data_IF_993172451558
#
_entry.id   IF_993172451558
#
_cell.length_a   1.000
_cell.length_b   1.000
_cell.length_c   1.000
_cell.angle_alpha   90.00
_cell.angle_beta   90.00
_cell.angle_gamma   90.00
#
_symmetry.space_group_name_H-M   'P 1'
#
loop_
_entity.id
_entity.type
_entity.pdbx_description
1 polymer ?
#
# COMPACT_ATOMS: atom_id res chain seq x y z
N UNK A 1 -13.12 36.55 -0.32
CA UNK A 1 -12.24 36.22 0.03
C UNK A 1 -11.55 34.49 0.94
N UNK A 2 -11.76 34.41 2.06
CA UNK A 2 -11.99 33.16 2.53
C UNK A 2 -12.61 31.89 2.01
N UNK A 3 -13.66 32.00 1.06
CA UNK A 3 -14.19 31.21 0.01
C UNK A 3 -13.15 30.43 -0.82
N UNK A 4 -12.68 31.51 -1.85
CA UNK A 4 -11.50 31.35 -2.47
C UNK A 4 -9.99 30.70 -2.12
N UNK A 5 -9.86 31.40 -1.15
CA UNK A 5 -8.40 30.41 -0.42
C UNK A 5 -8.58 29.27 -0.09
N UNK A 6 -10.20 28.81 1.13
CA UNK A 6 -10.68 27.22 1.46
C UNK A 6 -10.20 26.70 0.13
N UNK A 7 -10.91 26.81 -1.14
CA UNK A 7 -11.13 26.10 -2.23
C UNK A 7 -9.72 26.30 -2.74
N UNK A 8 -8.89 26.54 -2.93
CA UNK A 8 -7.57 26.69 -3.28
C UNK A 8 -6.86 25.64 -2.22
N UNK A 9 -6.89 25.55 -1.04
CA UNK A 9 -6.29 24.72 -0.53
C UNK A 9 -6.88 23.30 -0.48
N UNK A 10 -7.86 23.09 -0.69
CA UNK A 10 -8.88 21.93 -0.89
C UNK A 10 -8.13 21.14 -2.35
N UNK A 11 -7.96 21.85 -3.19
CA UNK A 11 -8.28 21.65 -4.70
C UNK A 11 -6.60 21.01 -4.60
N UNK A 12 -5.38 21.96 -3.97
CA UNK A 12 -4.65 21.76 -4.13
C UNK A 12 -4.10 20.28 -2.95
N UNK A 13 -4.78 20.06 -2.09
CA UNK A 13 -4.66 19.01 -1.45
C UNK A 13 -4.84 17.21 -2.33
N UNK A 14 -6.29 17.81 -2.54
CA UNK A 14 -6.72 16.24 -3.66
C UNK A 14 -5.51 16.39 -5.15
N UNK A 15 -5.08 17.45 -5.54
CA UNK A 15 -4.35 17.46 -6.64
C UNK A 15 -3.03 16.61 -6.00
N UNK A 16 -2.38 16.90 -4.81
CA UNK A 16 -1.52 16.33 -4.06
C UNK A 16 -1.71 15.18 -3.95
N UNK A 17 -2.70 14.94 -3.38
CA UNK A 17 -3.06 13.49 -2.71
C UNK A 17 -3.09 12.51 -4.21
N UNK A 18 -3.88 12.77 -5.01
CA UNK A 18 -4.05 12.32 -6.59
C UNK A 18 -2.85 11.77 -6.91
N UNK A 19 -2.31 12.59 -6.87
CA UNK A 19 -0.41 12.71 -7.93
C UNK A 19 0.66 11.75 -7.28
N UNK A 20 0.47 11.90 -5.73
CA UNK A 20 1.18 10.45 -5.08
C UNK A 20 1.05 9.11 -5.60
N UNK A 21 -0.61 8.96 -5.70
CA UNK A 21 -1.11 7.72 -5.87
C UNK A 21 -1.30 7.72 -7.28
N UNK A 22 -1.03 8.56 -8.35
CA UNK A 22 -0.91 8.20 -10.02
C UNK A 22 0.42 7.71 -10.53
N UNK A 23 1.87 8.39 -9.53
CA UNK A 23 2.89 7.97 -9.34
C UNK A 23 3.36 6.62 -9.47
N UNK A 24 2.34 5.80 -8.22
CA UNK A 24 2.36 4.20 -8.11
C UNK A 24 0.91 4.10 -7.75
N UNK A 25 0.28 3.56 -9.10
CA UNK A 25 -1.06 3.42 -9.22
C UNK A 25 -1.16 1.88 -8.97
N UNK A 26 -0.17 0.84 -9.18
CA UNK A 26 -0.55 -0.34 -8.67
C UNK A 26 -0.36 -0.23 -7.39
N UNK A 27 0.56 0.11 -6.59
CA UNK A 27 0.86 -0.04 -5.41
C UNK A 27 -0.54 0.74 -4.62
N UNK A 28 -1.47 1.80 -4.94
CA UNK A 28 -2.41 1.76 -4.42
C UNK A 28 -3.60 1.00 -4.84
N UNK A 29 -3.46 0.25 -6.10
CA UNK A 29 -4.71 -0.83 -6.23
C UNK A 29 -4.37 -2.25 -5.25
N UNK A 30 -3.03 -2.40 -5.04
CA UNK A 30 -2.96 -3.77 -3.98
C UNK A 30 -4.02 -3.02 -2.27
N UNK A 31 -3.47 -2.05 -2.35
CA UNK A 31 -4.68 -1.37 -1.01
C UNK A 31 -6.03 -1.73 -0.87
N UNK A 32 -6.68 -1.43 -2.54
CA UNK A 32 -8.12 -1.86 -2.98
C UNK A 32 -8.12 -3.33 -2.88
N UNK A 33 -7.07 -3.92 -3.24
CA UNK A 33 -7.28 -5.43 -3.47
C UNK A 33 -7.43 -6.05 -2.09
N UNK A 34 -7.01 -5.28 -1.33
CA UNK A 34 -6.84 -6.04 0.05
C UNK A 34 -8.30 -5.31 0.95
N UNK A 35 -8.79 -4.55 0.78
CA UNK A 35 -10.16 -4.37 0.79
C UNK A 35 -11.02 -5.07 0.07
N UNK A 36 -10.81 -5.35 -1.06
CA UNK A 36 -11.78 -6.31 -1.07
C UNK A 36 -12.25 -7.71 -1.43
N UNK A 37 -10.72 -8.04 -0.54
CA UNK A 37 -10.56 -9.54 -0.49
C UNK A 37 -11.74 -10.53 0.50
N UNK A 38 -11.25 -11.73 0.69
CA UNK A 38 -12.24 -12.54 1.58
C UNK A 38 -11.98 -12.37 2.85
N UNK A 39 -10.79 -11.50 3.69
CA UNK A 39 -10.86 -11.40 5.07
C UNK A 39 -11.25 -9.75 5.16
N UNK A 40 -11.97 -9.20 4.53
CA UNK A 40 -12.55 -7.65 4.60
C UNK A 40 -13.67 -7.57 3.85
N UNK A 41 -14.15 -7.73 2.87
CA UNK A 41 -15.60 -7.30 2.13
C UNK A 41 -16.29 -8.39 1.37
N UNK A 42 -14.97 -9.64 1.13
CA UNK A 42 -15.56 -10.46 0.74
C UNK A 42 -16.10 -10.29 -0.97
N UNK A 43 -15.50 -9.52 -2.21
CA UNK A 43 -16.02 -9.23 -3.01
C UNK A 43 -15.03 -9.51 -4.03
N UNK A 44 -14.92 -10.66 -4.23
CA UNK A 44 -13.85 -11.27 -5.59
C UNK A 44 -14.00 -10.38 -6.98
N UNK A 45 -15.01 -9.80 -7.09
CA UNK A 45 -15.36 -9.35 -8.40
C UNK A 45 -14.81 -8.04 -8.53
N UNK A 46 -14.64 -6.96 -7.36
CA UNK A 46 -14.07 -5.97 -7.27
C UNK A 46 -12.40 -5.84 -7.02
N UNK A 47 -12.29 -7.08 -6.07
CA UNK A 47 -11.02 -7.55 -5.73
C UNK A 47 -10.26 -7.39 -7.49
N UNK A 48 -10.81 -8.27 -8.34
CA UNK A 48 -10.03 -8.44 -9.64
C UNK A 48 -10.00 -7.49 -10.83
N UNK A 49 -10.58 -6.16 -10.18
CA UNK A 49 -11.21 -5.19 -10.79
C UNK A 49 -10.10 -3.79 -9.76
N UNK A 50 -9.47 -4.29 -8.96
CA UNK A 50 -8.73 -3.28 -7.99
C UNK A 50 -8.04 -2.10 -8.88
N UNK A 51 -7.62 -2.37 -10.04
CA UNK A 51 -6.16 -1.80 -10.90
C UNK A 51 -7.01 -1.00 -11.59
N UNK A 52 -7.94 -1.37 -12.03
CA UNK A 52 -8.75 -0.56 -12.68
C UNK A 52 -9.49 0.63 -12.09
N UNK A 53 -10.16 -0.33 -11.17
CA UNK A 53 -10.93 0.99 -10.13
C UNK A 53 -9.82 2.17 -9.82
N UNK A 54 -8.39 1.67 -9.22
CA UNK A 54 -7.41 2.61 -8.90
C UNK A 54 -7.33 3.62 -9.54
N UNK A 55 -7.23 3.03 -10.65
CA UNK A 55 -6.70 4.30 -11.73
C UNK A 55 -8.19 5.16 -12.21
N UNK A 56 -9.29 4.74 -12.42
CA UNK A 56 -10.46 5.42 -12.44
C UNK A 56 -10.54 6.33 -10.97
N UNK A 57 -10.35 6.00 -9.86
CA UNK A 57 -10.09 6.83 -8.13
C UNK A 57 -9.60 8.19 -8.66
N UNK A 58 -8.15 7.47 -9.34
CA UNK A 58 -6.98 8.80 -8.97
C UNK A 58 -7.19 9.73 -10.05
N UNK A 59 -7.46 9.11 -10.96
CA UNK A 59 -8.35 9.82 -12.27
C UNK A 59 -9.03 11.15 -11.94
N UNK A 60 -10.23 10.68 -11.53
CA UNK A 60 -11.65 11.53 -11.02
C UNK A 60 -10.71 12.24 -10.04
N UNK A 61 -9.98 11.67 -8.57
CA UNK A 61 -9.13 12.79 -8.05
C UNK A 61 -8.10 14.00 -8.62
N UNK A 62 -7.75 13.48 -9.25
CA UNK A 62 -6.46 14.55 -10.13
C UNK A 62 -7.51 15.76 -11.48
N UNK A 63 -8.88 14.91 -11.76
CA UNK A 63 -9.17 15.97 -12.65
C UNK A 63 -10.31 16.70 -12.08
N UNK A 64 -10.91 16.29 -10.99
CA UNK A 64 -11.44 16.95 -9.93
C UNK A 64 -11.30 18.10 -9.18
N UNK A 65 -9.92 17.65 -8.61
CA UNK A 65 -9.28 18.50 -8.21
C UNK A 65 -8.73 19.89 -8.75
N UNK A 66 -8.19 19.51 -9.75
CA UNK A 66 -7.74 20.44 -11.25
C UNK A 66 -9.14 21.40 -11.50
N UNK A 67 -10.19 20.83 -11.12
CA UNK A 67 -11.70 21.67 -11.43
C UNK A 67 -11.88 22.44 -10.89
N UNK A 68 -11.75 21.96 -9.33
CA UNK A 68 -12.26 22.54 -8.17
C UNK A 68 -11.04 24.26 -8.27
N UNK A 69 -9.57 23.88 -8.72
CA UNK A 69 -8.69 25.02 -8.90
C UNK A 69 -9.20 25.94 -9.61
N UNK A 70 -9.43 25.48 -10.82
CA UNK A 70 -9.58 26.55 -11.73
C UNK A 70 -11.48 26.82 -11.91
N UNK A 71 -12.32 26.85 -10.42
CA UNK A 71 -13.60 26.80 -10.80
C UNK A 71 -14.66 26.36 -11.93
N UNK A 72 -13.87 24.85 -12.41
CA UNK A 72 -14.72 24.29 -13.19
C UNK A 72 -15.71 23.38 -12.88
N UNK A 73 -16.90 23.99 -13.88
CA UNK A 73 -18.45 22.76 -13.32
C UNK A 73 -18.11 22.63 -11.83
N UNK A 74 -18.60 24.00 -10.88
CA UNK A 74 -17.99 23.60 -9.44
C UNK A 74 -18.93 23.06 -8.69
N UNK A 75 -20.33 22.98 -9.05
CA UNK A 75 -21.39 21.97 -8.52
C UNK A 75 -21.18 20.25 -9.13
N UNK A 76 -20.88 19.92 -9.89
CA UNK A 76 -20.68 18.62 -10.58
C UNK A 76 -18.98 18.30 -10.02
N UNK A 77 -18.23 19.04 -10.17
CA UNK A 77 -17.00 18.90 -8.96
C UNK A 77 -17.05 18.37 -8.15
N UNK A 78 -17.55 19.24 -7.01
CA UNK A 78 -17.93 19.19 -5.44
C UNK A 78 -18.71 17.87 -5.22
N UNK A 79 -19.44 17.49 -5.94
CA UNK A 79 -20.43 16.58 -5.86
C UNK A 79 -19.55 15.26 -6.15
N UNK A 80 -19.19 15.07 -6.83
CA UNK A 80 -17.85 14.01 -7.48
C UNK A 80 -16.61 13.93 -5.63
N UNK A 81 -16.14 15.08 -5.21
CA UNK A 81 -15.10 14.52 -5.00
C UNK A 81 -15.62 14.39 -3.21
N UNK A 82 -16.96 14.97 -2.99
CA UNK A 82 -17.56 14.79 -2.03
C UNK A 82 -17.85 13.17 -1.96
N UNK A 83 -18.76 12.63 -3.21
CA UNK A 83 -18.64 11.15 -3.39
C UNK A 83 -17.43 10.19 -2.87
N UNK A 84 -16.41 10.56 -3.47
CA UNK A 84 -15.09 10.21 -2.82
C UNK A 84 -14.62 10.01 -1.95
N UNK A 85 -14.96 11.40 -1.22
CA UNK A 85 -14.19 11.46 0.10
C UNK A 85 -14.76 10.38 1.11
N UNK A 86 -16.37 10.34 1.21
CA UNK A 86 -17.08 9.99 1.85
C UNK A 86 -17.02 8.28 1.47
N UNK A 87 -16.52 7.63 0.20
CA UNK A 87 -16.18 5.91 -0.27
C UNK A 87 -14.68 5.79 1.04
N UNK A 88 -13.76 6.95 0.42
CA UNK A 88 -12.71 6.68 1.51
C UNK A 88 -12.68 6.96 2.94
N UNK A 89 -13.77 7.88 3.02
CA UNK A 89 -13.73 7.73 4.42
C UNK A 89 -14.36 6.50 5.14
N UNK A 90 -15.31 5.83 4.86
CA UNK A 90 -16.26 4.59 4.46
C UNK A 90 -14.42 3.37 4.93
N UNK A 91 -13.70 3.41 3.81
CA UNK A 91 -12.87 2.39 4.09
C UNK A 91 -11.71 2.86 5.04
N UNK A 92 -11.69 4.03 5.87
CA UNK A 92 -9.98 4.38 6.28
C UNK A 92 -10.94 4.03 7.70
N UNK A 93 -12.76 4.70 7.73
CA UNK A 93 -13.18 3.95 8.99
C UNK A 93 -13.36 2.35 9.31
N UNK A 94 -13.91 1.49 8.59
CA UNK A 94 -13.52 0.29 8.75
C UNK A 94 -12.51 -0.30 8.89
N UNK A 95 -11.22 0.02 8.09
CA UNK A 95 -9.82 -0.09 9.06
C UNK A 95 -9.13 0.43 10.17
N UNK A 96 -10.13 1.29 11.35
CA UNK A 96 -9.38 1.92 11.82
C UNK A 96 -10.77 1.31 13.18
N UNK A 97 -11.81 0.19 12.58
CA UNK A 97 -12.39 0.16 13.85
C UNK A 97 -12.31 -1.19 14.15
N UNK A 98 -11.71 -2.16 12.60
CA UNK A 98 -11.86 -3.37 12.48
C UNK A 98 -10.41 -4.01 12.61
N UNK A 99 -9.37 -3.43 12.44
CA UNK A 99 -7.82 -3.54 12.27
C UNK A 99 -7.44 -4.41 11.29
N UNK A 100 -8.35 -4.10 9.92
CA UNK A 100 -8.03 -5.04 8.95
C UNK A 100 -7.35 -4.83 7.98
N UNK A 101 -6.45 -3.04 7.88
CA UNK A 101 -5.73 -2.73 6.85
C UNK A 101 -4.92 -1.73 7.64
N UNK A 102 -3.63 -1.63 7.49
CA UNK A 102 -2.86 -0.77 8.64
C UNK A 102 -2.15 0.56 7.45
N UNK A 103 -2.56 0.76 6.26
CA UNK A 103 -2.26 2.02 5.55
C UNK A 103 -3.66 2.09 4.04
N UNK A 104 -3.91 3.23 4.38
CA UNK A 104 -5.29 3.15 3.98
C UNK A 104 -5.18 3.65 2.46
N UNK A 105 -3.82 3.81 2.05
CA UNK A 105 -3.53 4.56 0.65
C UNK A 105 -3.82 6.17 0.08
N UNK A 106 -3.95 7.01 1.08
CA UNK A 106 -4.86 8.54 0.54
C UNK A 106 -3.76 8.86 0.31
N UNK A 107 -2.35 9.00 0.38
CA UNK A 107 -1.70 9.40 -0.34
C UNK A 107 -0.35 8.64 -0.81
N UNK A 108 -0.91 7.73 -0.90
CA UNK A 108 0.03 6.70 -1.55
C UNK A 108 1.58 5.96 -0.36
N UNK A 109 2.37 5.45 -0.95
CA UNK A 109 3.38 5.38 -0.43
C UNK A 109 3.90 6.60 0.22
N UNK A 110 4.22 7.35 -0.05
CA UNK A 110 4.99 8.76 0.29
C UNK A 110 4.46 9.59 1.81
N UNK A 111 3.18 9.26 2.28
CA UNK A 111 2.99 9.12 3.72
C UNK A 111 2.14 8.45 4.10
N UNK A 112 2.56 7.15 5.01
CA UNK A 112 1.77 5.98 5.76
C UNK A 112 1.19 6.63 6.83
N UNK A 113 -0.60 6.71 7.17
CA UNK A 113 -0.95 7.84 7.85
C UNK A 113 -1.82 6.09 8.37
N UNK A 114 -1.59 6.70 9.90
CA UNK A 114 -2.63 5.37 10.84
C UNK A 114 -4.13 5.62 10.37
N UNK A 115 -4.57 4.44 10.57
CA UNK A 115 -6.15 3.88 10.64
C UNK A 115 -7.08 5.36 10.67
N UNK A 116 -6.99 5.34 12.20
CA UNK A 116 -7.69 6.99 12.82
C UNK A 116 -6.80 8.13 12.23
N UNK A 117 -5.92 8.28 11.89
CA UNK A 117 -5.88 9.61 11.45
C UNK A 117 -5.97 10.23 10.05
N UNK A 118 -5.86 8.60 8.84
CA UNK A 118 -6.86 8.55 7.97
C UNK A 118 -7.72 8.80 7.79
N UNK A 119 -8.89 8.84 8.65
CA UNK A 119 -10.52 8.80 8.93
C UNK A 119 -10.57 10.36 9.54
N UNK A 120 -9.72 10.72 10.17
CA UNK A 120 -10.03 12.28 10.48
C UNK A 120 -9.71 13.25 9.75
N UNK A 121 -8.50 13.22 8.70
CA UNK A 121 -8.06 13.65 7.55
C UNK A 121 -9.33 13.47 6.38
N UNK A 122 -10.25 12.61 6.44
CA UNK A 122 -11.18 12.32 5.27
C UNK A 122 -12.49 13.12 6.00
N UNK A 123 -12.78 13.10 7.05
CA UNK A 123 -14.00 13.78 7.28
C UNK A 123 -13.14 15.40 7.53
N UNK A 124 -12.40 15.84 7.96
CA UNK A 124 -11.90 17.36 7.71
C UNK A 124 -11.92 17.67 6.09
N UNK A 125 -11.56 16.92 5.31
CA UNK A 125 -11.83 17.60 3.63
C UNK A 125 -13.27 17.04 3.65
N UNK A 126 -13.90 16.18 3.92
CA UNK A 126 -15.13 16.09 3.65
C UNK A 126 -16.19 17.53 3.97
N UNK A 127 -16.03 18.00 5.69
CA UNK A 127 -16.18 18.46 6.17
C UNK A 127 -15.90 20.63 5.31
N UNK A 128 -14.69 20.50 4.80
CA UNK A 128 -14.39 21.08 4.17
C UNK A 128 -14.67 21.72 2.65
N UNK A 129 -15.47 20.01 2.02
CA UNK A 129 -16.26 20.63 0.97
C UNK A 129 -17.45 20.86 1.19
N UNK A 130 -18.07 19.93 1.54
CA UNK A 130 -19.41 20.84 2.04
C UNK A 130 -19.64 22.30 2.78
N UNK A 131 -18.52 22.90 3.07
CA UNK A 131 -18.62 24.17 3.47
C UNK A 131 -18.49 25.16 2.72
N UNK A 132 -17.03 24.69 1.37
CA UNK A 132 -17.21 24.90 0.31
C UNK A 132 -18.96 24.66 -0.64
N UNK A 133 -19.15 23.75 -1.02
CA UNK A 133 -20.37 23.70 -1.36
C UNK A 133 -21.66 24.30 -0.61
N UNK A 134 -21.94 25.23 0.67
CA UNK A 134 -22.92 25.83 1.17
C UNK A 134 -22.25 27.00 0.59
N UNK A 135 -20.86 27.44 0.84
CA UNK A 135 -20.52 29.23 0.40
C UNK A 135 -20.71 29.44 -1.27
N UNK A 136 -20.67 28.35 -1.86
CA UNK A 136 -20.66 28.39 -3.34
C UNK A 136 -22.61 28.33 -3.88
N UNK A 137 -23.12 27.82 -3.27
CA UNK A 137 -24.22 27.30 -3.13
C UNK A 137 -25.55 28.50 -4.37
N UNK A 138 -25.56 29.77 -3.88
CA UNK A 138 -25.70 30.60 -4.79
C UNK A 138 -25.02 31.53 -6.02
N UNK A 139 -23.65 31.01 -6.68
CA UNK A 139 -22.97 31.28 -7.09
C UNK A 139 -22.33 30.00 -8.17
N UNK A 140 -23.52 29.09 -8.26
CA UNK A 140 -22.97 27.69 -9.21
C UNK A 140 -23.83 27.62 -10.40
N UNK A 141 -25.18 28.74 -10.46
CA UNK A 141 -25.26 28.93 -11.78
C UNK A 141 -24.67 30.49 -12.61
N UNK A 142 -24.03 30.47 -12.08
CA UNK A 142 -23.17 31.47 -12.72
C UNK A 142 -21.95 31.19 -14.06
N UNK A 143 -22.37 32.24 -14.70
CA UNK A 143 -21.70 31.30 -16.19
C UNK A 143 -20.03 31.18 -15.93
N UNK A 144 -19.87 30.14 -16.67
CA UNK A 144 -17.82 30.17 -16.44
C UNK A 144 -17.49 30.79 -17.37
N UNK A 145 -16.68 31.72 -17.11
CA UNK A 145 -15.62 31.95 -17.81
C UNK A 145 -14.44 31.24 -18.28
N UNK A 146 -15.21 30.78 -19.29
CA UNK A 146 -14.25 30.02 -20.21
C UNK A 146 -12.99 30.71 -21.62
N UNK A 147 -11.74 30.31 -20.55
CA UNK A 147 -10.63 31.41 -21.15
C UNK A 147 -9.73 30.34 -21.81
N UNK A 148 -9.18 30.65 -22.98
CA UNK A 148 -7.93 29.78 -24.17
C UNK A 148 -7.18 29.11 -23.00
N UNK A 149 -6.64 29.89 -21.58
CA UNK A 149 -5.60 29.45 -20.67
C UNK A 149 -6.29 28.34 -20.32
N UNK A 150 -7.62 28.17 -19.09
CA UNK A 150 -8.24 26.93 -18.90
C UNK A 150 -8.48 26.01 -19.49
N UNK A 151 -8.52 25.94 -20.75
CA UNK A 151 -8.79 24.64 -21.73
C UNK A 151 -7.19 24.36 -22.21
N UNK A 152 -6.44 24.79 -22.33
CA UNK A 152 -5.26 24.42 -22.55
C UNK A 152 -4.29 23.88 -21.61
N UNK A 153 -4.14 24.67 -20.07
CA UNK A 153 -4.28 23.75 -18.70
C UNK A 153 -4.82 22.96 -18.69
N UNK A 154 -5.74 22.80 -18.67
CA UNK A 154 -6.60 21.43 -18.82
C UNK A 154 -6.36 19.81 -19.66
N UNK A 155 -6.17 20.56 -20.66
CA UNK A 155 -5.46 19.48 -21.50
C UNK A 155 -4.26 18.86 -20.91
N UNK A 156 -3.58 19.90 -21.03
CA UNK A 156 -2.14 19.84 -20.60
C UNK A 156 -1.71 18.41 -18.97
N UNK A 157 -2.77 19.07 -18.33
CA UNK A 157 -2.87 18.31 -17.19
C UNK A 157 -3.09 16.71 -17.39
N UNK A 158 -4.10 16.49 -17.87
CA UNK A 158 -5.15 15.40 -18.65
C UNK A 158 -3.53 15.04 -19.34
N UNK A 159 -3.19 15.31 -19.86
CA UNK A 159 -2.06 14.31 -20.94
C UNK A 159 -1.30 14.03 -19.56
N UNK A 160 -0.51 14.98 -18.78
CA UNK A 160 0.60 14.51 -17.95
C UNK A 160 0.17 13.83 -17.10
N UNK A 161 -0.92 13.49 -16.70
CA UNK A 161 -1.82 12.36 -15.96
C UNK A 161 -2.20 11.32 -16.35
N UNK A 162 -2.27 11.15 -17.91
CA UNK A 162 -2.24 9.84 -18.50
C UNK A 162 -0.61 9.29 -18.81
N UNK A 163 -0.59 10.05 -18.75
CA UNK A 163 1.13 9.73 -18.58
C UNK A 163 1.98 9.10 -17.87
N UNK A 164 1.77 9.68 -16.59
CA UNK A 164 2.12 9.14 -15.30
C UNK A 164 1.65 8.01 -15.19
N UNK A 165 0.12 7.91 -15.13
CA UNK A 165 -1.11 6.29 -14.85
C UNK A 165 -0.41 5.49 -15.59
N UNK A 166 0.01 5.78 -16.95
CA UNK A 166 0.88 4.65 -17.70
C UNK A 166 1.89 4.20 -17.40
N UNK A 167 3.09 5.05 -17.11
CA UNK A 167 4.74 4.87 -16.38
C UNK A 167 4.33 4.37 -15.59
N UNK A 168 3.45 4.42 -14.47
CA UNK A 168 3.25 3.63 -13.27
C UNK A 168 2.70 2.15 -13.12
N UNK A 169 1.55 2.30 -14.27
CA UNK A 169 1.52 0.83 -14.75
C UNK A 169 2.71 -0.33 -15.83
N UNK A 170 3.43 0.56 -16.21
CA UNK A 170 4.20 -0.23 -17.32
C UNK A 170 5.71 -0.60 -16.86
N UNK A 171 6.01 0.25 -15.90
CA UNK A 171 7.69 0.64 -15.44
C UNK A 171 7.76 1.10 -14.03
N UNK A 172 8.88 0.97 -13.39
CA UNK A 172 8.86 1.49 -12.21
C UNK A 172 8.36 2.75 -11.73
N UNK A 173 8.19 3.23 -10.75
CA UNK A 173 7.75 4.30 -10.24
C UNK A 173 8.44 5.55 -10.70
N UNK A 174 8.29 6.66 -11.49
CA UNK A 174 9.36 7.42 -11.54
C UNK A 174 10.10 8.23 -10.14
N UNK A 175 8.89 8.31 -9.20
CA UNK A 175 9.58 8.51 -7.74
C UNK A 175 9.17 7.41 -7.22
N UNK A 176 10.33 6.61 -6.67
CA UNK A 176 10.42 5.96 -5.59
C UNK A 176 9.99 6.24 -4.06
N UNK A 177 9.34 6.41 -3.18
CA UNK A 177 8.51 6.55 -1.91
C UNK A 177 8.49 5.29 -1.04
N UNK A 178 8.84 3.94 -1.50
CA UNK A 178 9.23 2.83 -0.97
C UNK A 178 10.66 3.07 -0.07
N UNK A 179 10.56 1.99 1.24
CA UNK A 179 11.46 1.33 1.73
C UNK A 179 12.65 0.82 1.00
N UNK A 180 12.39 0.43 -0.27
CA UNK A 180 13.40 -0.38 -1.37
C UNK A 180 13.40 0.70 -2.43
N UNK A 181 13.69 1.99 -2.00
CA UNK A 181 14.06 2.97 -3.22
C UNK A 181 15.44 2.57 -3.74
N UNK A 182 16.28 2.61 -5.36
CA UNK A 182 17.38 1.93 -5.04
C UNK A 182 18.39 3.26 -4.34
N UNK A 183 19.23 3.00 -4.14
CA UNK A 183 20.38 3.20 -2.74
C UNK A 183 19.85 3.21 -1.75
N UNK A 184 19.02 1.98 -1.10
CA UNK A 184 18.77 2.14 0.21
C UNK A 184 19.46 0.65 0.38
N UNK A 185 20.50 0.22 1.60
CA UNK A 185 21.28 -0.90 2.21
C UNK A 185 20.24 -1.77 3.04
N UNK A 186 19.68 -2.51 2.82
CA UNK A 186 19.15 -3.42 3.32
C UNK A 186 19.21 -4.20 4.96
N UNK A 187 21.07 -3.69 4.86
CA UNK A 187 21.79 -4.57 5.99
C UNK A 187 21.20 -3.21 7.05
N UNK A 188 21.67 -1.98 7.20
CA UNK A 188 21.03 -0.63 7.44
C UNK A 188 19.78 -0.87 8.33
N UNK A 189 19.23 -1.10 7.46
CA UNK A 189 17.72 -0.86 7.34
C UNK A 189 17.45 -1.81 8.59
N UNK A 190 18.06 -2.92 8.25
CA UNK A 190 17.25 -4.15 9.30
C UNK A 190 18.03 -4.05 10.39
N UNK A 191 19.50 -3.42 10.60
CA UNK A 191 19.60 -3.07 11.80
C UNK A 191 19.11 -1.73 12.43
N UNK A 192 18.47 -0.70 12.14
CA UNK A 192 17.78 0.04 12.60
C UNK A 192 16.40 -0.44 13.10
N UNK A 193 15.28 -1.28 12.02
CA UNK A 193 14.54 -2.20 12.80
C UNK A 193 14.93 -2.68 14.12
N UNK A 194 16.03 -3.29 14.01
CA UNK A 194 16.21 -4.45 15.46
C UNK A 194 17.11 -3.29 16.63
N UNK A 195 17.20 -2.24 16.24
CA UNK A 195 17.76 -1.46 17.28
C UNK A 195 16.47 -0.60 18.06
N UNK A 196 15.48 -0.49 17.36
CA UNK A 196 13.83 0.25 17.87
C UNK A 196 13.18 -0.64 17.34
N UNK A 197 12.68 -1.74 17.82
CA UNK A 197 11.48 -2.73 17.55
C UNK A 197 10.20 -2.48 17.88
N UNK A 198 9.31 -2.27 17.03
CA UNK A 198 7.85 -2.30 17.83
C UNK A 198 7.80 -3.26 18.79
N UNK A 199 7.18 -3.09 20.04
CA UNK A 199 6.63 -3.50 20.98
C UNK A 199 5.06 -3.51 21.19
N UNK A 200 5.17 -5.14 21.09
CA UNK A 200 3.63 -5.92 21.14
C UNK A 200 3.61 -6.64 21.96
N UNK A 201 1.85 -6.32 22.82
CA UNK A 201 1.29 -6.60 24.21
C UNK A 201 0.34 -7.96 23.44
N UNK A 202 0.54 -9.20 23.96
CA UNK A 202 -0.53 -10.03 23.73
C UNK A 202 -1.85 -9.74 25.00
N UNK A 203 -2.95 -9.66 24.65
CA UNK A 203 -3.95 -10.02 24.87
C UNK A 203 -5.06 -11.08 24.98
N UNK A 204 -5.74 -11.80 26.49
CA UNK A 204 -6.34 -12.82 26.32
C UNK A 204 -7.67 -12.21 26.39
N UNK A 205 -8.59 -12.89 25.66
CA UNK A 205 -10.06 -12.76 26.01
C UNK A 205 -10.45 -13.93 27.03
N UNK A 206 -10.82 -13.48 28.17
CA UNK A 206 -10.73 -14.73 29.16
C UNK A 206 -12.69 -14.20 29.43
N UNK A 207 -12.91 -15.40 29.49
CA UNK A 207 -14.36 -15.80 29.71
C UNK A 207 -14.58 -16.16 31.06
N UNK A 208 -15.72 -15.44 31.86
CA UNK A 208 -16.18 -16.25 32.84
C UNK A 208 -17.04 -17.38 33.04
N UNK A 209 -17.01 -18.57 33.57
CA UNK A 209 -17.55 -19.44 33.28
C UNK A 209 -19.47 -19.35 33.81
N UNK A 210 -19.24 -18.04 35.14
CA UNK A 210 -20.06 -18.00 35.94
C UNK A 210 -21.25 -16.76 35.37
N UNK A 211 -20.00 -16.40 35.44
CA UNK A 211 -21.68 -14.96 34.64
C UNK A 211 -21.39 -14.69 33.08
N UNK A 212 -20.85 -15.10 32.27
CA UNK A 212 -20.52 -15.25 31.15
C UNK A 212 -19.98 -13.95 30.00
N UNK A 213 -19.51 -13.15 31.76
CA UNK A 213 -18.74 -11.88 31.22
C UNK A 213 -17.52 -12.36 30.04
N UNK A 214 -16.63 -11.66 29.53
CA UNK A 214 -15.70 -11.89 28.44
C UNK A 214 -15.04 -10.16 28.96
N UNK A 215 -13.74 -10.46 29.20
CA UNK A 215 -12.69 -9.36 29.77
C UNK A 215 -11.70 -9.66 28.65
N UNK A 216 -11.07 -8.82 28.42
CA UNK A 216 -9.64 -8.42 27.54
C UNK A 216 -8.82 -8.15 28.80
N UNK A 217 -7.44 -8.88 28.85
CA UNK A 217 -6.54 -9.11 29.64
C UNK A 217 -5.04 -9.19 29.24
N UNK A 218 -4.09 -8.38 29.47
CA UNK A 218 -3.12 -8.38 28.59
C UNK A 218 -2.08 -9.49 29.39
N UNK A 219 -1.16 -9.92 28.76
CA UNK A 219 -0.09 -10.99 29.36
C UNK A 219 0.56 -11.09 30.40
N UNK A 220 0.68 -9.43 30.76
CA UNK A 220 1.12 -9.05 31.87
C UNK A 220 0.64 -9.56 33.24
N UNK A 221 -0.40 -9.31 32.89
CA UNK A 221 -1.73 -8.92 34.00
C UNK A 221 -2.56 -10.25 34.56
N UNK A 222 -2.41 -11.13 32.97
CA UNK A 222 -3.03 -12.55 33.03
C UNK A 222 -1.70 -13.22 34.01
N UNK A 223 -0.66 -13.50 33.76
CA UNK A 223 0.38 -13.96 34.61
C UNK A 223 0.21 -13.60 35.95
N UNK A 224 0.40 -12.21 36.55
CA UNK A 224 0.47 -11.93 37.55
C UNK A 224 -0.63 -11.97 38.56
N UNK A 225 -2.16 -11.39 37.37
CA UNK A 225 -2.99 -11.60 38.41
C UNK A 225 -3.56 -13.44 38.57
N UNK A 226 -3.29 -13.87 39.71
CA UNK A 226 -4.01 -15.17 39.93
C UNK A 226 -5.45 -15.38 39.64
N UNK A 227 -6.35 -14.63 39.49
CA UNK A 227 -7.27 -14.44 39.77
C UNK A 227 -8.10 -15.01 38.01
N UNK A 228 -6.85 -15.21 37.23
CA UNK A 228 -6.93 -15.10 35.76
C UNK A 228 -6.78 -16.86 35.24
N UNK A 229 -6.16 -17.53 36.15
CA UNK A 229 -5.60 -18.80 35.82
C UNK A 229 -5.30 -19.72 37.03
N UNK A 230 -5.60 -19.62 37.82
CA UNK A 230 -5.26 -20.75 39.68
C UNK A 230 -6.57 -21.39 39.29
N UNK A 231 -6.30 -22.39 39.75
CA UNK A 231 -7.22 -23.75 39.43
C UNK A 231 -8.90 -22.95 40.03
N UNK A 232 -8.89 -22.34 41.25
CA UNK A 232 -10.45 -22.14 41.33
C UNK A 232 -11.26 -20.82 40.15
N UNK A 233 -10.13 -19.99 39.66
CA UNK A 233 -10.41 -19.18 38.83
C UNK A 233 -12.18 -19.62 37.95
N UNK A 234 -12.92 -18.56 38.00
CA UNK A 234 -13.85 -19.12 36.88
C UNK A 234 -13.67 -18.44 35.37
N UNK A 235 -12.67 -17.53 35.38
CA UNK A 235 -12.00 -17.20 34.08
C UNK A 235 -11.44 -18.62 33.30
N UNK A 236 -11.90 -18.49 31.70
CA UNK A 236 -10.97 -19.58 31.12
C UNK A 236 -10.66 -18.57 29.45
N UNK A 237 -9.37 -18.99 29.38
CA UNK A 237 -9.22 -18.16 27.56
C UNK A 237 -10.07 -18.95 26.80
N UNK A 238 -10.67 -17.87 25.81
CA UNK A 238 -11.61 -18.35 24.86
C UNK A 238 -10.15 -18.67 23.56
N UNK A 239 -10.28 -20.22 22.90
CA UNK A 239 -9.28 -20.28 22.10
C UNK A 239 -9.67 -19.53 20.81
N UNK A 240 -8.40 -19.26 20.17
CA UNK A 240 -8.64 -18.90 18.81
C UNK A 240 -8.88 -16.65 18.66
N UNK A 241 -9.23 -16.33 20.35
CA UNK A 241 -9.60 -15.06 20.43
C UNK A 241 -8.22 -13.63 21.06
N UNK A 242 -7.16 -14.93 21.06
CA UNK A 242 -5.67 -14.12 21.64
C UNK A 242 -5.25 -13.18 20.39
N UNK A 243 -5.64 -12.18 20.63
CA UNK A 243 -4.95 -10.98 19.96
C UNK A 243 -3.45 -10.25 20.56
N UNK A 244 -2.46 -9.82 19.33
CA UNK A 244 -1.79 -9.38 19.48
C UNK A 244 -1.76 -7.85 19.41
N UNK A 245 -1.61 -6.26 20.01
CA UNK A 245 -1.44 -5.27 20.22
C UNK A 245 -0.61 -4.54 20.00
N UNK A 246 -0.07 -3.82 19.11
CA UNK A 246 1.07 -2.83 19.30
C UNK A 246 0.87 -1.65 20.20
N UNK A 247 1.81 -2.33 21.35
CA UNK A 247 1.46 -0.87 22.16
C UNK A 247 2.46 0.53 22.03
N UNK A 248 4.00 0.23 21.66
CA UNK A 248 4.76 0.95 21.10
C UNK A 248 5.41 1.06 19.41
N UNK A 249 5.00 1.99 18.90
CA UNK A 249 5.59 1.97 17.82
C UNK A 249 7.29 2.23 17.38
N UNK A 250 8.16 1.53 16.71
CA UNK A 250 9.13 1.35 16.48
C UNK A 250 9.62 1.47 15.11
N UNK A 251 10.89 1.78 15.01
CA UNK A 251 10.99 1.55 13.60
C UNK A 251 10.56 1.33 12.67
N UNK A 252 9.17 1.85 11.32
CA UNK A 252 8.60 1.35 10.51
C UNK A 252 9.02 0.68 9.55
N UNK A 253 9.69 0.04 8.97
CA UNK A 253 9.68 -0.20 7.99
C UNK A 253 9.08 -1.60 6.59
N UNK A 254 8.91 -1.69 5.80
CA UNK A 254 8.62 -2.62 5.36
C UNK A 254 9.89 -3.95 4.71
N UNK A 255 10.43 -3.28 4.99
CA UNK A 255 11.70 -4.33 4.87
C UNK A 255 11.92 -5.46 6.01
N UNK A 256 11.70 -5.00 7.09
CA UNK A 256 11.06 -6.13 8.18
C UNK A 256 10.62 -7.12 7.84
N UNK A 257 9.46 -7.38 6.46
CA UNK A 257 9.06 -8.31 5.64
C UNK A 257 9.88 -9.06 4.87
N UNK A 258 11.18 -8.41 4.46
CA UNK A 258 11.79 -9.05 4.14
C UNK A 258 12.36 -10.23 4.25
N UNK A 259 11.73 -11.42 3.94
CA UNK A 259 12.20 -13.22 4.78
C UNK A 259 12.09 -13.78 3.58
N UNK A 260 13.49 -14.13 2.52
CA UNK A 260 12.97 -15.33 1.92
C UNK A 260 13.16 -16.31 2.54
N UNK A 261 12.45 -17.28 2.38
CA UNK A 261 12.43 -18.76 2.66
C UNK A 261 12.55 -20.14 1.65
N UNK A 262 13.44 -21.22 1.95
CA UNK A 262 13.08 -22.40 0.92
C UNK A 262 11.48 -22.98 1.59
N UNK A 263 11.78 -24.30 0.81
CA UNK A 263 10.72 -24.41 0.90
C UNK A 263 10.03 -25.60 2.32
N UNK A 264 11.50 -25.69 2.52
CA UNK A 264 11.63 -25.95 4.06
C UNK A 264 11.85 -25.19 5.39
N UNK A 265 11.80 -23.99 5.12
CA UNK A 265 11.55 -22.55 5.86
C UNK A 265 13.35 -22.40 6.10
N UNK A 266 13.63 -23.13 5.71
CA UNK A 266 15.51 -22.18 6.02
C UNK A 266 15.18 -20.15 5.71
N UNK A 267 15.99 -19.69 6.36
CA UNK A 267 15.69 -17.64 6.20
C UNK A 267 16.89 -17.72 5.29
N UNK A 268 16.69 -16.97 4.06
CA UNK A 268 17.75 -17.20 3.16
C UNK A 268 17.97 -15.53 3.29
N UNK A 269 17.76 -14.76 3.95
CA UNK A 269 18.26 -13.44 3.62
C UNK A 269 19.14 -12.99 3.93
N UNK A 270 20.42 -13.53 5.29
CA UNK A 270 21.58 -13.38 5.14
C UNK A 270 22.66 -13.43 3.73
N UNK A 271 22.27 -15.02 3.43
CA UNK A 271 23.08 -15.42 1.82
C UNK A 271 22.65 -14.02 0.84
N UNK A 272 21.24 -13.28 0.88
CA UNK A 272 21.39 -12.72 -0.20
C UNK A 272 21.93 -11.51 0.56
N UNK A 273 22.04 -11.13 1.30
CA UNK A 273 22.63 -9.61 1.48
C UNK A 273 24.00 -9.70 1.96
N UNK A 274 24.86 -10.70 2.12
CA UNK A 274 26.10 -10.55 2.32
C UNK A 274 26.72 -10.97 0.75
N UNK A 275 26.17 -11.66 -0.59
CA UNK A 275 26.14 -11.94 -1.69
C UNK A 275 27.09 -10.53 -2.54
N UNK A 276 28.23 -11.15 -3.08
CA UNK A 276 28.70 -9.77 -3.57
C UNK A 276 27.89 -8.70 -4.71
N UNK A 277 27.25 -9.91 -5.30
CA UNK A 277 26.07 -9.05 -6.42
C UNK A 277 24.68 -10.38 -5.78
N UNK A 278 23.54 -9.96 -6.13
CA UNK A 278 21.94 -10.75 -6.03
C UNK A 278 20.86 -10.59 -6.40
N UNK A 279 20.92 -11.40 -7.69
CA UNK A 279 19.88 -10.43 -8.82
C UNK A 279 18.41 -11.40 -8.41
N UNK A 280 17.66 -11.31 -8.12
CA UNK A 280 16.20 -11.72 -7.31
C UNK A 280 15.30 -11.15 -8.16
N UNK A 281 14.19 -12.07 -8.97
CA UNK A 281 13.56 -12.34 -9.50
C UNK A 281 11.96 -12.51 -8.63
N UNK A 282 11.35 -11.56 -8.39
CA UNK A 282 9.94 -11.52 -7.27
C UNK A 282 8.54 -11.99 -8.42
N UNK A 283 7.86 -12.80 -8.24
CA UNK A 283 6.44 -13.21 -8.56
C UNK A 283 5.35 -13.44 -7.47
N UNK A 284 4.76 -12.29 -7.48
CA UNK A 284 3.53 -12.41 -6.19
C UNK A 284 2.24 -13.16 -6.77
N UNK A 285 2.06 -12.87 -7.83
CA UNK A 285 0.22 -14.13 -7.95
C UNK A 285 0.47 -15.00 -9.88
N UNK A 286 1.46 -15.80 -9.63
CA UNK A 286 2.20 -17.27 -10.34
C UNK A 286 0.98 -17.50 -10.93
N UNK A 287 -0.08 -17.45 -10.87
CA UNK A 287 -1.43 -17.77 -11.90
C UNK A 287 -1.52 -16.44 -12.67
N UNK A 288 -1.34 -15.46 -12.88
CA UNK A 288 -1.66 -13.84 -13.43
C UNK A 288 -0.20 -13.63 -13.99
N UNK A 289 0.69 -14.00 -13.64
CA UNK A 289 1.91 -13.89 -14.67
C UNK A 289 2.46 -14.09 -16.03
N UNK A 290 2.77 -13.25 -16.76
CA UNK A 290 3.36 -14.05 -18.35
C UNK A 290 4.25 -14.82 -18.60
N UNK A 291 3.50 -16.14 -18.61
CA UNK A 291 4.66 -16.90 -18.56
C UNK A 291 6.09 -16.70 -19.87
N UNK A 292 5.48 -16.43 -20.89
CA UNK A 292 6.83 -15.98 -22.04
C UNK A 292 7.52 -15.20 -21.29
N UNK A 293 6.98 -13.67 -20.50
CA UNK A 293 7.70 -12.99 -19.99
C UNK A 293 8.94 -13.66 -18.69
N UNK A 294 8.29 -14.72 -17.94
CA UNK A 294 8.77 -15.27 -16.74
C UNK A 294 9.89 -16.25 -17.06
N UNK A 295 9.41 -16.60 -18.19
CA UNK A 295 10.91 -18.42 -18.89
C UNK A 295 12.38 -16.98 -19.53
N UNK A 296 11.82 -15.80 -20.07
CA UNK A 296 12.87 -15.08 -20.66
C UNK A 296 13.33 -14.31 -20.02
N UNK A 297 13.22 -13.97 -19.02
CA UNK A 297 13.71 -13.50 -17.99
C UNK A 297 14.59 -14.22 -16.93
N UNK A 298 13.64 -15.86 -16.80
CA UNK A 298 14.69 -16.71 -16.03
C UNK A 298 15.96 -17.15 -16.69
N UNK A 299 15.65 -17.52 -18.21
CA UNK A 299 16.94 -17.83 -19.05
C UNK A 299 17.89 -16.19 -19.22
N UNK A 300 17.60 -15.43 -19.01
CA UNK A 300 18.68 -14.15 -19.20
C UNK A 300 19.42 -13.78 -17.66
N UNK A 301 18.54 -14.20 -16.51
CA UNK A 301 18.92 -14.06 -15.38
C UNK A 301 20.19 -15.63 -15.16
N UNK A 302 19.84 -16.76 -16.22
CA UNK A 302 20.97 -17.73 -15.63
C UNK A 302 22.10 -17.49 -16.81
N UNK A 303 22.18 -16.77 -17.60
CA UNK A 303 23.71 -16.43 -18.12
C UNK A 303 24.54 -15.25 -17.48
N UNK A 304 24.25 -14.98 -16.00
CA UNK A 304 24.87 -14.01 -15.14
C UNK A 304 25.78 -14.35 -14.98
N UNK A 305 27.02 -14.76 -14.76
CA UNK A 305 27.75 -15.25 -14.00
C UNK A 305 28.16 -14.50 -12.71
N UNK A 306 28.64 -14.77 -11.76
CA UNK A 306 29.14 -14.52 -10.83
C UNK A 306 27.83 -14.12 -9.33
N UNK A 307 26.77 -13.66 -9.75
CA UNK A 307 25.62 -13.41 -9.17
C UNK A 307 24.63 -14.70 -8.27
N UNK A 308 24.44 -14.47 -6.94
CA UNK A 308 23.26 -15.36 -6.78
C UNK A 308 22.25 -15.08 -7.24
N UNK A 309 21.73 -15.86 -8.07
CA UNK A 309 20.05 -15.74 -8.25
C UNK A 309 19.25 -16.26 -7.67
N UNK A 310 18.32 -15.86 -7.90
CA UNK A 310 16.84 -16.62 -6.72
C UNK A 310 15.29 -16.12 -7.36
N UNK A 311 14.75 -16.98 -7.75
CA UNK A 311 13.58 -16.66 -8.00
C UNK A 311 12.26 -16.76 -6.56
N UNK A 312 11.79 -15.31 -6.17
CA UNK A 312 11.05 -15.41 -4.89
C UNK A 312 9.53 -15.67 -5.39
N UNK A 313 8.72 -16.53 -4.88
CA UNK A 313 7.44 -16.33 -5.38
C UNK A 313 6.52 -16.93 -3.98
N UNK A 314 5.00 -16.68 -4.07
CA UNK A 314 4.09 -17.49 -3.75
C UNK A 314 3.77 -18.65 -3.54
N UNK A 315 4.51 -19.55 -4.63
CA UNK A 315 4.78 -20.94 -4.58
C UNK A 315 5.51 -21.63 -5.51
N UNK A 316 6.44 -22.39 -4.76
CA UNK A 316 7.89 -23.16 -5.02
C UNK A 316 8.00 -23.40 -6.67
N UNK A 317 6.84 -23.80 -7.15
CA UNK A 317 7.12 -24.62 -8.81
C UNK A 317 6.88 -23.24 -9.69
N UNK A 318 7.16 -21.56 -9.78
CA UNK A 318 6.60 -20.71 -10.49
C UNK A 318 7.98 -20.39 -11.43
N UNK A 319 9.30 -21.00 -11.22
CA UNK A 319 10.73 -20.35 -11.89
C UNK A 319 10.99 -22.10 -12.11
N UNK A 320 11.61 -22.29 -12.83
CA UNK A 320 11.90 -23.36 -13.70
C UNK A 320 13.63 -24.27 -13.29
N UNK A 321 13.93 -23.15 -13.99
CA UNK A 321 15.53 -23.00 -14.01
C UNK A 321 16.39 -22.55 -12.93
N UNK A 322 15.62 -21.85 -12.48
CA UNK A 322 16.87 -21.36 -11.39
C UNK A 322 16.26 -21.62 -10.03
N UNK A 323 17.03 -21.58 -8.59
CA UNK A 323 16.53 -21.67 -7.51
C UNK A 323 15.45 -20.60 -6.74
N UNK A 324 14.45 -21.84 -6.09
CA UNK A 324 13.24 -21.06 -5.88
C UNK A 324 13.19 -20.77 -4.31
N UNK A 325 13.08 -19.49 -4.23
CA UNK A 325 12.46 -19.17 -2.78
C UNK A 325 10.88 -18.75 -2.39
N UNK A 326 10.64 -19.29 -1.44
CA UNK A 326 9.14 -18.47 -0.87
C UNK A 326 9.01 -16.99 -0.09
N UNK A 327 8.04 -16.36 -0.24
CA UNK A 327 7.70 -15.40 0.68
C UNK A 327 6.91 -14.91 0.69
N UNK A 328 5.53 -14.22 1.71
CA UNK A 328 4.26 -13.80 1.83
C UNK A 328 3.86 -12.77 0.39
N UNK A 329 3.20 -12.72 -0.54
CA UNK A 329 2.66 -11.95 -1.56
C UNK A 329 2.36 -10.74 -1.26
N UNK A 330 2.01 -10.65 0.35
CA UNK A 330 1.68 -8.92 0.80
C UNK A 330 3.33 -8.68 0.87
N UNK A 331 3.80 -9.21 1.18
CA UNK A 331 5.53 -8.81 1.63
C UNK A 331 5.93 -8.60 0.04
N UNK A 332 6.26 -9.40 -1.11
CA UNK A 332 6.69 -9.15 -2.32
C UNK A 332 5.86 -8.26 -3.22
N UNK A 333 4.76 -7.57 -2.86
CA UNK A 333 3.93 -6.53 -3.49
C UNK A 333 4.05 -5.41 -2.65
N UNK A 334 5.61 -5.34 -1.59
CA UNK A 334 5.67 -4.15 -1.39
C UNK A 334 7.11 -3.62 -1.84
N UNK A 335 8.00 -4.68 -2.63
CA UNK A 335 8.97 -4.29 -3.53
C UNK A 335 8.08 -4.65 -4.98
N UNK A 336 7.64 -5.38 -5.23
CA UNK A 336 7.21 -5.50 -6.69
C UNK A 336 6.12 -4.52 -7.54
N UNK A 337 6.29 -3.94 -7.88
CA UNK A 337 4.85 -3.37 -9.34
C UNK A 337 4.81 -3.70 -10.55
N UNK A 338 5.40 -4.82 -10.96
CA UNK A 338 5.19 -5.80 -11.98
C UNK A 338 4.74 -7.40 -11.57
N UNK A 339 4.53 -7.91 -12.05
CA UNK A 339 4.66 -9.80 -12.21
C UNK A 339 5.13 -10.45 -13.10
N UNK A 340 6.39 -10.72 -13.52
CA UNK A 340 7.40 -10.95 -12.55
C UNK A 340 8.27 -9.59 -12.71
N UNK A 341 8.98 -8.98 -11.46
CA UNK A 341 9.77 -7.96 -11.20
C UNK A 341 11.23 -8.79 -10.49
N UNK A 342 12.24 -7.80 -10.70
CA UNK A 342 13.33 -8.03 -10.75
C UNK A 342 14.11 -6.99 -10.05
N UNK A 343 15.17 -7.33 -9.56
CA UNK A 343 15.56 -6.59 -8.08
C UNK A 343 17.25 -6.76 -8.24
N UNK A 344 18.30 -5.94 -8.04
CA UNK A 344 19.44 -6.22 -7.98
C UNK A 344 19.79 -5.49 -6.92
N UNK A 345 20.77 -6.03 -6.17
CA UNK A 345 21.47 -6.31 -5.05
C UNK A 345 23.09 -6.12 -4.86
N UNK A 346 23.39 -4.97 -4.84
CA UNK A 346 25.29 -5.88 -4.34
C UNK A 346 25.66 -5.58 -2.68
N UNK A 347 26.05 -6.40 -2.10
CA UNK A 347 26.32 -6.56 -0.86
C UNK A 347 24.68 -6.06 0.14
N UNK A 348 23.81 -6.14 0.00
CA UNK A 348 22.56 -5.57 0.54
C UNK A 348 21.84 -4.81 -0.11
N UNK A 349 22.69 -3.69 -0.55
CA UNK A 349 22.36 -2.34 -1.09
C UNK A 349 21.75 -2.39 -2.35
N UNK A 350 20.74 -1.88 -2.89
CA UNK A 350 20.09 -1.92 -3.73
C UNK A 350 20.14 -0.98 -4.64
N UNK A 351 20.59 -1.56 -5.50
CA UNK A 351 21.59 -1.39 -7.21
C UNK A 351 20.65 -0.83 -8.48
N UNK A 352 19.41 -1.52 -8.62
CA UNK A 352 18.67 -1.46 -9.57
C UNK A 352 17.36 -2.55 -9.50
N UNK A 353 16.07 -2.14 -9.89
CA UNK A 353 14.85 -1.96 -9.59
C UNK A 353 14.44 -2.06 -11.00
N UNK A 354 13.20 -3.14 -11.43
CA UNK A 354 12.50 -2.53 -13.09
C UNK A 354 11.70 -4.06 -12.81
N UNK A 355 10.99 -3.68 -14.06
CA UNK A 355 10.05 -4.82 -14.64
C UNK A 355 10.42 -5.96 -14.96
N UNK A 356 10.24 -7.12 -14.88
CA UNK A 356 10.80 -8.21 -15.73
C UNK A 356 10.71 -7.52 -17.67
N UNK A 357 10.26 -7.54 -17.69
CA UNK A 357 9.75 -6.73 -18.88
C UNK A 357 11.32 -6.09 -19.47
N UNK A 358 11.29 -4.78 -18.85
CA UNK A 358 12.50 -3.86 -18.80
C UNK A 358 13.39 -4.60 -19.04
N UNK A 359 13.64 -5.31 -17.59
CA UNK A 359 15.09 -6.05 -17.54
C UNK A 359 15.31 -6.74 -19.03
N UNK A 360 14.14 -7.58 -19.54
CA UNK A 360 14.66 -8.31 -20.63
C UNK A 360 15.25 -7.70 -21.66
N UNK A 361 14.61 -6.38 -21.85
CA UNK A 361 14.77 -4.99 -23.21
C UNK A 361 16.52 -4.76 -22.99
N UNK A 362 16.98 -4.64 -21.58
CA UNK A 362 17.97 -4.31 -21.77
C UNK A 362 19.32 -5.07 -22.17
N UNK A 363 19.90 -4.50 -23.05
CA UNK A 363 21.25 -4.52 -23.62
C UNK A 363 22.23 -4.91 -23.04
N UNK A 364 22.75 -5.92 -22.74
CA UNK A 364 24.23 -5.92 -21.80
C UNK A 364 25.29 -5.41 -21.43
#
# INVERSE_FOLDING_TARGET
MIKNILRIIIALVFIASGFVKAVDVVGFSFKLEEYFSPSVFNIPFLEKQALIIAVIVVAFELIFGFFLLLKTQLKFTLSILIALCVFFAFLTFYSAYFNVVTDCGCFGDAMKLEPWQSFWKDIFLLAGLLLIYFLYRNNFDQAEEKTKFKKYLSTFAFITMVFIINWGITHEPVIDFRDYKIGTDLNIEKQNIAKNPSEFKTYYSVKNKKSGEVLEVNQDDYVNEKKYWEESSPWEIEEGKTTSKLIKQGYQSEISKFKPETVEGVDLTEDILKAPKSILIFCYKPQDANINVLAQAEAKLSQEKHALILGISTNPNTFKTINNALMDGTAIKTIARSNPFVLTLQRGKIVDKRSAEDYIKQKN
#
